data_IF_341704540669
#
_entry.id   IF_341704540669
#
_cell.length_a   1.000
_cell.length_b   1.000
_cell.length_c   1.000
_cell.angle_alpha   90.00
_cell.angle_beta   90.00
_cell.angle_gamma   90.00
#
_symmetry.space_group_name_H-M   'P 1'
#
loop_
_entity.id
_entity.type
_entity.pdbx_description
1 polymer ?
#
# COMPACT_ATOMS: atom_id res chain seq x y z
N UNK A 1 -8.69 -10.72 -9.87
CA UNK A 1 -7.32 -10.40 -10.06
C UNK A 1 -6.54 -10.74 -8.97
N UNK A 2 -5.10 -10.87 -9.52
CA UNK A 2 -3.88 -10.78 -8.47
C UNK A 2 -3.43 -9.19 -8.48
N UNK A 3 -3.55 -9.10 -6.70
CA UNK A 3 -2.67 -7.73 -6.56
C UNK A 3 -1.40 -8.08 -5.95
N UNK A 4 -0.38 -7.59 -5.95
CA UNK A 4 1.01 -7.71 -5.96
C UNK A 4 0.98 -6.12 -5.03
N UNK A 5 1.66 -6.36 -3.55
CA UNK A 5 1.95 -5.18 -2.77
C UNK A 5 3.56 -5.26 -2.68
N UNK A 6 3.87 -3.75 -3.15
CA UNK A 6 5.00 -2.85 -2.98
C UNK A 6 5.02 -2.31 -1.12
N UNK A 7 6.00 -2.29 -0.50
CA UNK A 7 6.00 -2.05 0.54
C UNK A 7 7.39 -0.90 0.78
N UNK A 8 6.71 0.70 0.74
CA UNK A 8 7.52 1.80 1.02
C UNK A 8 7.45 2.68 2.34
N UNK A 9 8.95 2.52 3.27
CA UNK A 9 8.74 3.09 4.38
C UNK A 9 9.14 4.47 4.20
N UNK A 10 8.01 5.23 4.76
CA UNK A 10 8.93 6.80 5.27
C UNK A 10 9.39 6.91 6.39
N UNK A 11 10.49 7.25 6.54
CA UNK A 11 11.82 7.01 7.92
C UNK A 11 12.12 5.91 7.95
N UNK A 12 12.61 5.62 9.28
CA UNK A 12 13.70 4.62 9.95
C UNK A 12 12.14 3.67 10.88
N UNK A 13 12.95 2.55 10.67
CA UNK A 13 12.28 1.54 11.83
C UNK A 13 12.16 2.38 13.47
N UNK A 14 10.75 1.85 13.81
CA UNK A 14 10.99 2.51 15.03
C UNK A 14 11.36 1.29 16.02
N UNK A 15 12.00 2.26 17.51
CA UNK A 15 12.50 1.53 18.55
C UNK A 15 11.40 0.30 19.36
N UNK A 16 10.53 0.70 19.12
CA UNK A 16 9.17 0.43 20.33
C UNK A 16 8.58 -0.52 19.33
N UNK A 17 9.03 -2.04 19.38
CA UNK A 17 8.41 -3.17 19.33
C UNK A 17 7.37 -3.24 18.87
N UNK A 18 6.47 -2.89 20.00
CA UNK A 18 4.90 -2.71 20.38
C UNK A 18 4.40 -2.72 19.00
N UNK A 19 4.87 -1.13 18.29
CA UNK A 19 4.17 0.01 17.79
C UNK A 19 4.70 -0.59 16.34
N UNK A 20 5.77 -1.27 16.11
CA UNK A 20 6.25 -2.16 14.49
C UNK A 20 4.61 -3.46 14.46
N UNK A 21 5.06 -3.89 15.34
CA UNK A 21 3.63 -4.97 15.59
C UNK A 21 2.81 -4.50 14.82
N UNK A 22 1.90 -3.80 16.12
CA UNK A 22 0.18 -2.73 15.49
C UNK A 22 1.17 -2.30 13.63
N UNK A 23 2.12 -2.02 13.11
CA UNK A 23 1.99 -1.63 12.00
C UNK A 23 1.88 -2.78 11.10
N UNK A 24 2.94 -3.70 11.99
CA UNK A 24 2.82 -5.28 10.86
C UNK A 24 1.31 -5.45 10.84
N UNK A 25 0.49 -5.81 11.48
CA UNK A 25 -1.00 -6.13 11.45
C UNK A 25 -1.75 -5.14 11.32
N UNK A 26 -1.49 -3.60 10.81
CA UNK A 26 -2.21 -2.85 10.11
C UNK A 26 -2.18 -2.75 8.61
N UNK A 27 -0.70 -3.26 8.04
CA UNK A 27 -0.35 -3.87 6.51
C UNK A 27 -0.93 -4.72 6.55
N UNK A 28 -0.98 -6.10 7.35
CA UNK A 28 -1.70 -7.17 6.86
C UNK A 28 -3.47 -7.05 6.72
N UNK A 29 -4.10 -6.40 7.34
CA UNK A 29 -5.26 -6.36 7.57
C UNK A 29 -5.11 -5.37 6.14
N UNK A 30 -4.66 -4.45 5.95
CA UNK A 30 -5.41 -3.43 4.66
C UNK A 30 -5.07 -4.33 3.20
N UNK A 31 -4.21 -5.27 3.36
CA UNK A 31 -3.51 -5.99 2.21
C UNK A 31 -4.99 -7.35 2.00
N UNK A 32 -5.57 -7.84 3.33
CA UNK A 32 -6.50 -8.67 3.05
C UNK A 32 -7.62 -8.01 2.61
N UNK A 33 -7.96 -6.89 2.70
CA UNK A 33 -8.90 -5.50 2.82
C UNK A 33 -9.04 -5.71 1.10
N UNK A 34 -7.84 -5.46 0.55
CA UNK A 34 -8.09 -4.83 -0.76
C UNK A 34 -8.10 -6.03 -2.05
N UNK A 35 -7.39 -6.95 -1.21
CA UNK A 35 -7.51 -8.29 -2.25
C UNK A 35 -9.11 -9.13 -2.20
N UNK A 36 -9.22 -8.48 -1.20
CA UNK A 36 -10.52 -9.54 -0.98
C UNK A 36 -11.63 -8.30 -2.11
N UNK A 37 -11.60 -7.20 -1.75
CA UNK A 37 -12.29 -6.00 -2.37
C UNK A 37 -12.23 -6.37 -4.01
N UNK A 38 -11.17 -6.90 -4.49
CA UNK A 38 -10.67 -6.36 -5.83
C UNK A 38 -10.52 -8.59 -6.39
N UNK A 39 -10.87 -9.19 -5.93
CA UNK A 39 -11.04 -10.55 -6.06
C UNK A 39 -11.78 -10.51 -7.39
N UNK A 40 -13.17 -10.27 -7.17
CA UNK A 40 -13.41 -10.68 -8.92
C UNK A 40 -13.39 -8.90 -9.43
N UNK A 41 -12.73 -8.47 -9.38
CA UNK A 41 -12.50 -7.24 -10.28
C UNK A 41 -11.05 -7.83 -11.82
N UNK A 42 -11.76 -7.52 -12.72
CA UNK A 42 -10.49 -7.40 -13.68
C UNK A 42 -9.52 -6.34 -14.48
N UNK A 43 -8.77 -6.47 -14.40
CA UNK A 43 -8.39 -5.15 -15.30
C UNK A 43 -7.70 -5.90 -16.43
N UNK A 44 -7.71 -4.80 -17.92
CA UNK A 44 -7.35 -4.81 -19.45
C UNK A 44 -5.74 -4.77 -18.99
N UNK A 45 -4.81 -5.94 -18.65
CA UNK A 45 -3.72 -5.95 -18.70
C UNK A 45 -3.31 -7.68 -19.29
N UNK A 46 -2.23 -7.67 -19.53
CA UNK A 46 -1.76 -8.79 -20.40
C UNK A 46 -1.69 -10.12 -19.14
N UNK A 47 -1.61 -9.76 -17.99
CA UNK A 47 -1.72 -10.72 -16.98
C UNK A 47 -2.69 -10.71 -15.73
N UNK A 48 -3.66 -9.87 -16.04
CA UNK A 48 -4.58 -9.13 -14.68
C UNK A 48 -4.15 -9.24 -13.33
N UNK A 49 -2.75 -8.16 -13.46
CA UNK A 49 -1.69 -7.92 -12.25
C UNK A 49 -1.90 -6.81 -11.91
N UNK A 50 -2.38 -6.08 -10.72
CA UNK A 50 -2.41 -5.04 -9.78
C UNK A 50 -1.33 -5.09 -9.06
N UNK A 51 -0.18 -3.82 -9.80
CA UNK A 51 0.63 -3.58 -8.72
C UNK A 51 0.41 -2.50 -7.98
N UNK A 52 0.10 -2.62 -6.02
CA UNK A 52 -0.06 -1.66 -5.54
C UNK A 52 1.22 -1.06 -4.54
N UNK A 53 1.78 0.26 -4.28
CA UNK A 53 1.96 0.49 -3.23
C UNK A 53 1.86 0.56 -1.81
N UNK A 54 2.04 0.23 -0.84
CA UNK A 54 1.83 0.59 0.34
C UNK A 54 2.73 1.35 1.18
N UNK A 55 2.39 2.36 1.67
CA UNK A 55 3.08 3.37 2.70
C UNK A 55 2.99 2.97 4.16
N UNK A 56 4.11 2.60 4.46
CA UNK A 56 4.61 2.80 6.07
C UNK A 56 4.49 4.04 6.43
N UNK A 57 3.79 4.64 7.40
CA UNK A 57 4.05 6.28 7.95
C UNK A 57 5.81 6.31 8.97
N UNK A 58 6.60 7.10 8.80
CA UNK A 58 7.06 7.59 9.71
C UNK A 58 6.53 7.78 11.25
N UNK A 59 5.41 8.26 11.54
CA UNK A 59 4.47 8.29 12.54
C UNK A 59 2.88 8.00 12.84
N UNK A 60 2.38 7.77 13.73
CA UNK A 60 0.89 6.93 13.89
C UNK A 60 1.24 5.38 13.51
N UNK A 61 -0.03 5.02 13.16
CA UNK A 61 0.02 3.30 12.60
C UNK A 61 -0.94 3.43 11.67
N UNK A 62 -1.07 4.47 10.65
CA UNK A 62 -2.32 4.44 9.97
C UNK A 62 -1.19 4.15 8.26
N UNK A 63 -1.44 2.96 7.99
CA UNK A 63 -0.59 2.23 6.25
C UNK A 63 -1.76 3.36 5.00
N UNK A 64 -0.87 3.57 4.39
CA UNK A 64 -1.77 4.24 3.48
C UNK A 64 -1.44 3.18 2.18
N UNK A 65 -1.94 3.45 0.75
CA UNK A 65 -2.11 3.08 -0.46
C UNK A 65 -1.76 4.83 -1.44
N UNK A 66 -0.62 4.55 -2.13
CA UNK A 66 -0.39 4.95 -3.24
C UNK A 66 -1.31 4.87 -5.01
N UNK A 67 -1.91 5.15 -5.33
CA UNK A 67 -2.57 5.37 -6.91
C UNK A 67 -2.12 5.91 -7.62
N UNK A 68 -0.77 6.47 -7.60
CA UNK A 68 -0.32 6.91 -8.88
C UNK A 68 0.20 6.24 -10.25
N UNK A 69 0.75 5.13 -8.96
CA UNK A 69 1.03 3.61 -10.47
C UNK A 69 -0.28 3.24 -10.98
N UNK A 70 -1.23 3.26 -10.57
CA UNK A 70 -2.94 2.98 -11.05
C UNK A 70 -3.21 3.19 -12.28
N UNK A 71 -2.81 2.64 -13.36
CA UNK A 71 -3.46 3.16 -14.96
C UNK A 71 -5.01 2.76 -15.01
N UNK A 72 -5.57 1.88 -14.36
CA UNK A 72 -7.04 1.52 -14.54
C UNK A 72 -7.74 2.78 -13.85
N UNK A 73 -8.96 3.47 -14.23
CA UNK A 73 -9.43 4.55 -13.96
C UNK A 73 -10.51 3.99 -13.24
N UNK A 74 -11.33 2.84 -13.51
CA UNK A 74 -11.63 2.14 -12.63
C UNK A 74 -11.61 1.67 -11.29
N UNK A 75 -10.54 1.15 -11.26
CA UNK A 75 -9.81 0.00 -10.17
C UNK A 75 -9.50 1.86 -8.97
N UNK A 76 -9.16 2.44 -9.61
CA UNK A 76 -8.46 3.87 -9.38
C UNK A 76 -9.98 4.56 -8.11
N UNK A 77 -10.21 4.27 -9.19
CA UNK A 77 -12.07 5.42 -8.48
C UNK A 77 -12.58 4.51 -7.39
N UNK A 78 -12.77 2.94 -7.51
CA UNK A 78 -13.02 2.07 -6.63
C UNK A 78 -12.11 2.33 -5.29
N UNK A 79 -10.96 2.03 -5.23
CA UNK A 79 -10.35 2.25 -4.34
C UNK A 79 -10.12 3.74 -3.43
N UNK A 80 -10.30 4.85 -4.53
CA UNK A 80 -10.58 5.81 -3.56
C UNK A 80 -11.82 6.07 -3.09
N UNK A 81 -12.97 5.31 -3.78
CA UNK A 81 -14.26 5.43 -3.01
C UNK A 81 -14.38 4.27 -1.27
N UNK A 82 -13.91 3.38 -1.75
CA UNK A 82 -14.13 2.42 -0.86
C UNK A 82 -12.65 2.58 0.50
N UNK A 83 -11.58 2.97 0.25
CA UNK A 83 -10.73 3.67 1.16
C UNK A 83 -10.09 4.48 1.18
N UNK A 84 -10.98 5.38 1.18
CA UNK A 84 -10.57 7.12 1.10
C UNK A 84 -9.71 7.37 2.17
N UNK A 85 -10.19 6.70 3.23
CA UNK A 85 -8.90 7.15 4.43
C UNK A 85 -7.53 6.28 4.77
N UNK A 86 -7.25 5.60 3.48
CA UNK A 86 -6.20 4.77 3.59
C UNK A 86 -5.30 5.28 1.98
N UNK A 87 -6.12 6.25 1.47
CA UNK A 87 -5.06 7.21 -0.20
C UNK A 87 -4.48 8.08 0.73
N UNK A 88 -2.86 7.69 0.10
CA UNK A 88 -1.54 8.64 0.52
C UNK A 88 -1.55 9.76 -0.47
N UNK A 89 -2.01 10.91 0.37
CA UNK A 89 -1.79 12.71 -0.14
C UNK A 89 -0.79 13.24 -0.31
N UNK A 90 0.22 12.42 0.07
CA UNK A 90 1.88 13.59 -0.10
C UNK A 90 2.05 12.57 -1.75
N UNK A 91 3.11 13.52 -1.39
CA UNK A 91 3.91 14.17 -2.66
C UNK A 91 4.32 12.54 -3.34
N UNK A 92 4.28 12.20 -4.49
CA UNK A 92 4.99 11.19 -5.46
C UNK A 92 6.35 11.37 -5.38
N UNK A 93 7.45 12.30 -5.01
CA UNK A 93 8.85 12.28 -4.53
C UNK A 93 9.00 11.62 -3.54
N UNK A 94 8.41 11.90 -2.63
CA UNK A 94 8.37 11.02 -1.34
C UNK A 94 8.77 9.59 -1.14
N UNK A 95 7.27 8.94 -1.89
CA UNK A 95 7.70 7.36 -2.42
C UNK A 95 9.09 7.03 -3.22
N UNK A 96 9.27 7.79 -4.11
CA UNK A 96 10.30 7.53 -4.91
C UNK A 96 11.85 7.95 -4.06
N UNK A 97 12.24 8.56 -3.21
CA UNK A 97 13.01 8.69 -2.50
C UNK A 97 13.42 7.60 -0.99
N UNK A 98 12.50 7.00 -0.83
CA UNK A 98 12.13 5.79 0.10
C UNK A 98 11.37 4.73 -0.47
N UNK A 99 11.98 4.13 -1.81
CA UNK A 99 11.76 3.12 -2.32
C UNK A 99 13.01 2.03 -1.81
N UNK A 100 14.25 2.73 -1.84
CA UNK A 100 15.35 1.82 -1.25
C UNK A 100 15.42 1.79 0.35
N UNK A 101 14.05 2.47 1.23
CA UNK A 101 13.71 1.77 2.65
C UNK A 101 12.50 0.67 2.20
N UNK A 102 12.63 -0.07 1.48
CA UNK A 102 12.18 -1.35 1.17
C UNK A 102 12.79 -2.03 2.16
N UNK A 103 11.94 -2.22 3.46
CA UNK A 103 12.37 -2.96 4.52
C UNK A 103 11.06 -3.85 3.84
N UNK A 104 12.17 -5.47 3.17
CA UNK A 104 12.45 -6.43 4.01
C UNK A 104 13.68 -7.43 3.50
N UNK A 105 14.69 -7.68 4.54
CA UNK A 105 15.07 -8.75 4.32
C UNK A 105 14.55 -10.75 5.48
N UNK A 106 13.33 -10.01 6.32
CA UNK A 106 12.87 -10.96 7.47
C UNK A 106 11.45 -10.63 7.09
N UNK A 107 10.60 -10.67 6.05
CA UNK A 107 9.37 -11.00 6.39
C UNK A 107 8.56 -11.64 5.33
#
# INVERSE_FOLDING_TARGET
MEVKFDLVRIGKIRKNSISETILKQNIDLLRNEIRRFLIDETINNKNNILNLVMIIPGKGHNVKIALHEINDLNIKKQLKNNFPNSIYKGEYSIILNNTENKVFKNY
#
